data_IF_777593322893
#
_entry.id   IF_777593322893
#
_cell.length_a   1.000
_cell.length_b   1.000
_cell.length_c   1.000
_cell.angle_alpha   90.00
_cell.angle_beta   90.00
_cell.angle_gamma   90.00
#
_symmetry.space_group_name_H-M   'P 1'
#
loop_
_entity.id
_entity.type
_entity.pdbx_description
1 polymer ?
#
# COMPACT_ATOMS: atom_id res chain seq x y z
N UNK A 1 7.86 -4.59 -1.23
CA UNK A 1 8.50 -3.58 -2.02
C UNK A 1 8.98 -3.46 -2.91
N UNK A 2 9.21 -4.00 -3.51
CA UNK A 2 9.13 -3.51 -5.53
C UNK A 2 8.25 -3.20 -6.15
N UNK A 3 6.70 -3.52 -5.43
CA UNK A 3 5.64 -2.41 -6.33
C UNK A 3 5.14 -0.91 -5.52
N UNK A 4 5.71 -0.79 -4.42
CA UNK A 4 5.92 0.68 -3.96
C UNK A 4 7.34 0.92 -4.61
N UNK A 5 8.26 0.40 -4.56
CA UNK A 5 9.69 1.65 -5.33
C UNK A 5 9.29 2.07 -6.63
N UNK A 6 8.63 1.15 -7.75
CA UNK A 6 8.12 1.30 -8.66
C UNK A 6 6.43 2.18 -9.06
N UNK A 7 5.72 2.15 -7.95
CA UNK A 7 4.66 3.02 -7.66
C UNK A 7 5.12 4.26 -7.65
N UNK A 8 5.71 4.61 -6.35
CA UNK A 8 6.40 5.60 -6.14
C UNK A 8 7.19 6.46 -7.29
N UNK A 9 7.86 5.88 -8.10
CA UNK A 9 8.53 6.30 -9.35
C UNK A 9 7.18 6.39 -10.39
N UNK A 10 6.27 5.76 -11.05
CA UNK A 10 5.21 6.33 -11.31
C UNK A 10 4.51 7.41 -11.32
N UNK A 11 3.95 7.65 -9.74
CA UNK A 11 3.41 8.55 -8.68
C UNK A 11 4.14 10.07 -9.06
N UNK A 12 5.71 9.97 -9.19
CA UNK A 12 6.28 11.00 -9.13
C UNK A 12 5.89 11.21 -10.47
N UNK A 13 6.41 10.77 -11.52
CA UNK A 13 6.33 10.77 -13.12
C UNK A 13 5.44 11.54 -13.45
N UNK A 14 4.02 10.76 -12.98
CA UNK A 14 2.70 11.59 -13.59
C UNK A 14 2.53 12.90 -12.92
N UNK A 15 3.07 13.25 -11.48
CA UNK A 15 2.80 14.23 -11.05
C UNK A 15 3.77 15.55 -11.90
N UNK A 16 4.99 15.14 -12.34
CA UNK A 16 5.74 15.99 -12.85
C UNK A 16 5.75 16.18 -14.62
N UNK A 17 4.67 14.99 -14.84
CA UNK A 17 4.56 15.02 -16.08
C UNK A 17 6.26 14.60 -17.08
N UNK A 18 7.12 13.84 -16.67
CA UNK A 18 8.29 13.41 -16.90
C UNK A 18 9.10 12.35 -16.87
N UNK A 19 9.72 11.51 -16.95
CA UNK A 19 10.37 10.43 -16.45
C UNK A 19 11.62 11.06 -16.89
N UNK A 20 12.90 10.85 -16.27
CA UNK A 20 14.23 10.64 -16.46
C UNK A 20 14.60 9.45 -17.13
N UNK A 21 15.81 9.32 -17.98
CA UNK A 21 16.45 7.99 -18.78
C UNK A 21 16.60 7.12 -17.49
N UNK A 22 17.68 8.20 -16.08
CA UNK A 22 18.18 7.37 -15.67
C UNK A 22 17.03 6.54 -14.81
N UNK A 23 15.72 7.14 -13.96
CA UNK A 23 14.80 6.28 -12.98
C UNK A 23 14.61 5.46 -14.65
N UNK A 24 14.06 5.66 -15.55
CA UNK A 24 13.67 4.35 -16.67
C UNK A 24 14.71 3.28 -16.29
N UNK A 25 15.64 3.59 -16.59
CA UNK A 25 16.61 2.21 -16.26
C UNK A 25 16.86 1.83 -15.44
N UNK A 26 16.68 2.46 -14.02
CA UNK A 26 16.57 1.91 -12.68
C UNK A 26 15.72 0.68 -12.25
N UNK A 27 14.63 1.02 -12.60
CA UNK A 27 13.34 0.58 -12.68
C UNK A 27 13.13 -0.25 -13.78
N UNK A 28 13.79 -0.73 -14.91
CA UNK A 28 14.13 -1.42 -15.77
C UNK A 28 15.01 -2.98 -14.97
N UNK A 29 16.14 -2.54 -14.27
CA UNK A 29 16.92 -3.42 -13.82
C UNK A 29 16.13 -4.13 -12.79
N UNK A 30 15.34 -3.15 -11.75
CA UNK A 30 14.72 -3.48 -10.84
C UNK A 30 13.25 -4.71 -11.39
N UNK A 31 12.79 -4.66 -12.36
CA UNK A 31 12.06 -5.64 -13.02
C UNK A 31 12.53 -6.93 -13.25
N UNK A 32 13.61 -6.60 -14.82
CA UNK A 32 14.09 -7.85 -14.70
C UNK A 32 14.35 -8.44 -13.66
N UNK A 33 15.33 -8.24 -12.55
CA UNK A 33 15.00 -9.31 -11.02
C UNK A 33 14.14 -9.62 -11.03
N UNK A 34 12.97 -8.69 -11.06
CA UNK A 34 11.58 -9.66 -10.35
C UNK A 34 10.84 -10.69 -11.43
N UNK A 35 10.99 -10.24 -12.59
CA UNK A 35 10.50 -11.50 -13.60
C UNK A 35 10.45 -13.04 -13.39
N UNK A 36 11.81 -13.48 -12.64
CA UNK A 36 11.72 -14.69 -11.60
C UNK A 36 12.22 -14.38 -10.31
N UNK A 37 11.93 -13.62 -9.53
CA UNK A 37 12.37 -13.73 -8.31
C UNK A 37 10.37 -13.54 -7.52
N UNK A 38 9.71 -12.90 -8.30
CA UNK A 38 7.97 -13.21 -7.84
C UNK A 38 8.04 -14.59 -7.52
N UNK A 39 7.96 -15.61 -8.05
CA UNK A 39 7.92 -17.01 -7.93
C UNK A 39 8.28 -17.10 -6.87
N UNK A 40 9.38 -17.06 -6.38
CA UNK A 40 10.01 -17.21 -4.70
C UNK A 40 8.98 -17.36 -3.35
N UNK A 41 9.15 -17.97 -2.83
CA UNK A 41 8.24 -17.73 -1.14
C UNK A 41 9.17 -16.24 -0.43
N UNK A 42 8.79 -15.47 0.16
CA UNK A 42 9.45 -14.38 0.68
C UNK A 42 8.96 -14.53 2.41
N UNK A 43 9.32 -13.62 3.22
CA UNK A 43 9.01 -13.36 4.91
C UNK A 43 7.53 -12.63 4.92
N UNK A 44 7.59 -12.02 3.70
CA UNK A 44 5.79 -10.97 3.58
C UNK A 44 6.23 -9.49 4.02
N UNK A 45 5.15 -8.69 4.15
CA UNK A 45 5.18 -7.26 4.24
C UNK A 45 5.38 -7.50 6.16
N UNK A 46 5.02 -7.87 6.84
CA UNK A 46 5.34 -8.16 8.04
C UNK A 46 6.51 -8.88 8.72
N UNK A 47 7.26 -8.91 7.56
CA UNK A 47 8.86 -10.08 8.05
C UNK A 47 8.81 -11.14 9.33
N UNK A 48 7.83 -11.81 8.91
CA UNK A 48 7.33 -13.06 9.78
C UNK A 48 8.68 -13.97 10.04
N UNK A 49 9.35 -14.45 10.91
CA UNK A 49 10.37 -15.08 11.41
C UNK A 49 9.87 -16.89 11.27
N UNK A 50 8.50 -17.23 10.95
CA UNK A 50 8.84 -18.41 10.30
C UNK A 50 9.40 -18.83 8.85
N UNK A 51 8.53 -20.24 8.64
CA UNK A 51 9.35 -19.79 6.99
C UNK A 51 8.59 -19.41 5.93
N UNK A 52 9.63 -18.78 4.70
CA UNK A 52 8.68 -18.57 3.72
C UNK A 52 7.95 -18.98 3.31
N UNK A 53 6.99 -18.12 3.00
CA UNK A 53 5.68 -18.69 2.43
C UNK A 53 5.46 -17.36 0.93
N UNK A 54 4.48 -17.95 0.21
CA UNK A 54 3.94 -16.88 -0.82
C UNK A 54 2.49 -16.15 -0.33
N UNK A 55 3.21 -14.87 0.34
CA UNK A 55 2.12 -14.15 0.43
C UNK A 55 1.66 -13.35 -0.64
N UNK A 56 0.17 -13.35 -0.26
CA UNK A 56 -0.85 -12.76 -1.27
C UNK A 56 0.01 -11.31 -1.23
N UNK A 57 0.24 -10.29 -0.43
CA UNK A 57 0.52 -9.23 -0.79
C UNK A 57 1.65 -9.04 -1.46
N UNK A 58 2.56 -9.81 -1.29
CA UNK A 58 3.87 -9.78 -1.68
C UNK A 58 3.45 -9.80 -3.75
N UNK A 59 2.76 -10.90 -3.51
CA UNK A 59 2.35 -11.40 -5.39
C UNK A 59 1.71 -10.27 -5.72
N UNK A 60 0.55 -9.31 -5.05
CA UNK A 60 0.14 -8.09 -5.74
C UNK A 60 1.12 -6.75 -5.46
N UNK A 61 2.26 -6.50 -4.90
CA UNK A 61 3.05 -5.72 -4.88
C UNK A 61 4.08 -6.39 -5.91
N UNK A 62 4.19 -7.33 -6.45
CA UNK A 62 5.09 -7.70 -7.77
C UNK A 62 3.98 -7.44 -9.02
N UNK A 63 2.54 -8.00 -9.09
CA UNK A 63 1.65 -7.28 -10.09
C UNK A 63 1.38 -5.79 -10.55
N UNK A 64 1.65 -5.45 -9.05
CA UNK A 64 1.83 -3.17 -9.39
C UNK A 64 3.28 -3.01 -9.90
N UNK A 65 3.99 -3.65 -9.28
CA UNK A 65 5.44 -3.44 -10.15
C UNK A 65 4.95 -3.08 -11.20
N UNK A 66 4.96 -4.37 -12.33
CA UNK A 66 4.57 -4.75 -13.83
C UNK A 66 3.58 -3.68 -14.40
N UNK A 67 2.33 -3.63 -13.89
CA UNK A 67 1.22 -2.98 -14.64
C UNK A 67 1.81 -1.18 -14.21
N UNK A 68 2.31 -0.89 -12.88
CA UNK A 68 2.72 0.52 -13.24
C UNK A 68 3.87 0.80 -13.92
N UNK A 69 4.90 0.57 -14.80
CA UNK A 69 6.11 0.03 -15.39
C UNK A 69 5.40 -0.70 -16.70
N UNK A 70 4.33 -1.43 -16.97
CA UNK A 70 3.58 -0.99 -18.40
C UNK A 70 2.85 0.39 -18.72
N UNK A 71 2.75 0.62 -17.58
CA UNK A 71 1.88 2.26 -17.80
C UNK A 71 2.78 3.49 -17.47
N UNK A 72 3.90 3.35 -17.07
CA UNK A 72 4.95 4.56 -17.75
C UNK A 72 5.36 4.49 -19.11
N UNK A 73 6.06 2.81 -19.39
CA UNK A 73 6.68 2.43 -20.85
C UNK A 73 5.42 3.28 -21.92
N UNK A 74 4.12 2.94 -21.62
CA UNK A 74 3.32 3.14 -22.94
C UNK A 74 2.81 4.57 -22.84
N UNK A 75 2.58 5.23 -21.69
CA UNK A 75 2.55 6.46 -21.83
C UNK A 75 3.33 7.83 -22.43
N UNK A 76 4.55 7.37 -22.31
CA UNK A 76 5.81 8.42 -22.35
C UNK A 76 7.00 7.73 -23.43
N UNK A 77 5.92 6.40 -24.04
CA UNK A 77 6.66 5.27 -25.32
C UNK A 77 8.22 5.03 -25.06
N UNK A 78 8.23 4.46 -24.09
CA UNK A 78 9.60 4.58 -23.90
C UNK A 78 9.84 2.78 -23.95
N UNK A 79 11.48 2.63 -24.37
CA UNK A 79 11.63 1.37 -25.32
C UNK A 79 11.70 0.49 -23.42
N UNK A 80 11.28 -0.57 -23.83
CA UNK A 80 11.33 -1.87 -22.86
C UNK A 80 10.43 -3.42 -23.45
N UNK A 81 10.68 -4.19 -22.81
CA UNK A 81 10.11 -5.18 -22.76
C UNK A 81 8.61 -5.37 -22.70
N UNK A 82 7.81 -4.47 -22.63
CA UNK A 82 6.59 -4.55 -22.38
C UNK A 82 5.69 -5.26 -22.39
N UNK A 83 5.48 -6.07 -23.76
CA UNK A 83 4.99 -7.50 -24.18
C UNK A 83 5.60 -8.27 -23.34
N UNK A 84 6.29 -8.89 -22.98
CA UNK A 84 6.93 -9.85 -22.10
C UNK A 84 6.32 -9.11 -20.42
N UNK A 85 6.61 -7.94 -19.97
CA UNK A 85 5.56 -7.92 -18.50
C UNK A 85 4.47 -8.01 -18.49
N UNK A 86 3.80 -7.88 -19.44
CA UNK A 86 2.06 -7.88 -19.41
C UNK A 86 1.51 -9.05 -19.28
N UNK A 87 2.44 -9.90 -19.99
CA UNK A 87 2.32 -11.54 -20.18
C UNK A 87 2.49 -11.91 -18.52
N UNK A 88 3.81 -11.49 -17.73
CA UNK A 88 4.39 -11.92 -16.38
C UNK A 88 3.25 -11.20 -15.44
N UNK A 89 2.67 -9.72 -15.68
CA UNK A 89 1.53 -9.69 -15.24
C UNK A 89 0.11 -9.84 -15.43
N UNK A 90 -0.24 -10.75 -16.13
CA UNK A 90 -1.29 -11.75 -15.97
C UNK A 90 -1.14 -13.48 -15.49
N UNK A 91 -0.20 -13.73 -15.74
CA UNK A 91 0.84 -15.07 -14.84
C UNK A 91 0.45 -14.83 -13.49
N UNK A 92 0.59 -13.50 -12.43
CA UNK A 92 0.50 -12.57 -11.38
C UNK A 92 -0.61 -12.87 -11.17
N UNK A 93 -1.66 -12.22 -11.87
CA UNK A 93 -2.74 -12.20 -11.53
C UNK A 93 -3.33 -13.23 -11.53
N UNK A 94 -3.47 -14.47 -12.31
CA UNK A 94 -4.60 -15.47 -12.78
C UNK A 94 -4.01 -16.23 -11.24
N UNK A 95 -2.38 -16.53 -10.93
CA UNK A 95 -1.73 -17.11 -9.79
C UNK A 95 -2.75 -16.28 -8.32
N UNK A 96 -3.03 -15.10 -8.66
CA UNK A 96 -3.36 -14.99 -7.00
C UNK A 96 -5.05 -15.07 -6.91
N UNK A 97 -5.10 -14.72 -7.94
CA UNK A 97 -6.91 -15.34 -8.03
C UNK A 97 -6.92 -16.70 -7.90
N UNK A 98 -6.25 -17.54 -8.51
CA UNK A 98 -6.87 -19.05 -8.27
C UNK A 98 -6.28 -20.04 -6.80
N UNK A 99 -5.09 -18.68 -6.12
CA UNK A 99 -4.20 -19.56 -4.74
C UNK A 99 -4.26 -18.37 -3.79
N UNK A 100 -5.12 -17.44 -3.99
CA UNK A 100 -5.34 -16.83 -2.91
C UNK A 100 -6.53 -16.52 -2.01
N UNK A 101 -7.35 -16.64 -2.96
CA UNK A 101 -8.57 -16.65 -2.45
C UNK A 101 -9.19 -17.72 -2.33
N UNK A 102 -9.66 -17.83 -1.04
CA UNK A 102 -10.48 -19.09 -0.43
C UNK A 102 -12.35 -18.98 -1.00
N UNK A 103 -12.44 -19.71 -2.02
CA UNK A 103 -13.95 -19.83 -1.73
C UNK A 103 -14.87 -20.04 -1.12
N UNK A 104 -14.45 -20.92 0.05
CA UNK A 104 -15.39 -21.21 1.24
C UNK A 104 -15.56 -20.19 2.10
N UNK A 105 -14.57 -19.41 2.33
CA UNK A 105 -14.54 -18.60 3.26
C UNK A 105 -14.86 -16.92 2.81
N UNK A 106 -14.71 -17.37 1.37
CA UNK A 106 -14.93 -15.82 0.24
C UNK A 106 -13.89 -14.72 0.90
N UNK A 107 -12.57 -14.89 0.38
CA UNK A 107 -11.74 -13.70 0.84
C UNK A 107 -10.58 -14.22 0.83
N UNK A 108 -9.65 -13.49 0.19
CA UNK A 108 -7.89 -13.49 -0.21
C UNK A 108 -7.42 -13.77 1.60
N UNK A 109 -6.60 -15.01 1.54
CA UNK A 109 -5.97 -14.74 2.57
C UNK A 109 -4.80 -14.75 2.44
N UNK A 110 -3.86 -14.95 4.10
CA UNK A 110 -2.07 -14.06 4.15
C UNK A 110 -1.34 -14.58 3.35
N UNK A 111 -1.54 -16.20 2.84
CA UNK A 111 -0.49 -16.87 2.00
C UNK A 111 -1.05 -17.98 1.39
N UNK A 112 -0.73 -18.51 0.27
CA UNK A 112 -1.47 -19.45 -0.62
C UNK A 112 -1.41 -20.48 0.48
N UNK A 113 -2.14 -21.61 0.32
CA UNK A 113 -2.71 -22.47 0.89
C UNK A 113 -3.26 -22.52 2.45
N UNK A 114 -2.88 -20.55 2.98
CA UNK A 114 -3.11 -21.21 5.00
C UNK A 114 -4.55 -20.72 5.04
N UNK A 115 -5.59 -20.82 5.58
CA UNK A 115 -6.02 -19.67 6.32
C UNK A 115 -6.59 -18.68 6.84
N UNK A 116 -5.51 -18.67 7.24
CA UNK A 116 -4.92 -16.91 8.08
C UNK A 116 -5.27 -16.15 7.25
N UNK A 117 -5.90 -15.00 7.86
CA UNK A 117 -6.34 -13.81 7.50
C UNK A 117 -5.02 -12.60 7.66
N UNK A 118 -4.64 -11.65 6.94
CA UNK A 118 -4.10 -10.50 7.60
C UNK A 118 -5.09 -9.19 6.81
N UNK A 119 -4.44 -7.78 6.93
CA UNK A 119 -5.15 -6.76 6.48
C UNK A 119 -4.57 -6.38 5.18
N UNK A 120 -3.05 -7.02 4.85
CA UNK A 120 -2.89 -7.05 3.64
C UNK A 120 -3.41 -7.08 2.75
N UNK A 121 -4.71 -8.33 2.67
CA UNK A 121 -5.67 -8.59 1.74
C UNK A 121 -6.29 -7.43 1.50
N UNK A 122 -6.35 -6.88 2.02
CA UNK A 122 -7.24 -5.15 1.07
C UNK A 122 -6.31 -4.57 0.02
N UNK A 123 -4.87 -5.16 -0.13
CA UNK A 123 -4.08 -4.31 -1.21
C UNK A 123 -4.74 -5.10 -2.91
N UNK A 124 -5.72 -6.19 -2.65
CA UNK A 124 -6.14 -6.30 -4.16
C UNK A 124 -7.12 -5.56 -4.45
N UNK A 125 -7.89 -4.30 -4.09
CA UNK A 125 -8.49 -3.41 -4.41
C UNK A 125 -7.46 -2.10 -4.19
N UNK A 126 -7.00 -1.97 -3.00
CA UNK A 126 -6.35 -0.76 -3.00
C UNK A 126 -5.61 -0.73 -4.00
N UNK A 127 -4.67 -1.64 -4.46
CA UNK A 127 -3.88 -1.26 -5.64
C UNK A 127 -4.55 -1.01 -7.20
N UNK A 128 -6.03 -1.68 -7.36
CA UNK A 128 -6.34 -1.82 -8.95
C UNK A 128 -6.03 -3.28 -9.31
N UNK A 129 -5.74 -3.77 -8.58
CA UNK A 129 -5.86 -6.05 -9.02
C UNK A 129 -7.10 -6.08 -9.22
N UNK A 130 -8.06 -5.71 -8.49
CA UNK A 130 -9.73 -6.33 -8.40
C UNK A 130 -10.12 -4.56 -9.00
N UNK A 131 -11.03 -4.74 -9.53
CA UNK A 131 -12.53 -3.90 -9.18
C UNK A 131 -13.00 -3.34 -8.54
N UNK A 132 -12.77 -2.27 -7.56
CA UNK A 132 -13.30 -2.47 -6.54
C UNK A 132 -15.50 -2.11 -5.99
N UNK A 133 -15.58 -2.94 -7.19
CA UNK A 133 -17.17 -3.19 -7.10
C UNK A 133 -16.84 -4.60 -7.30
N UNK A 134 -15.91 -5.56 -7.44
CA UNK A 134 -15.91 -7.08 -7.14
C UNK A 134 -16.35 -7.69 -5.93
N UNK A 135 -17.10 -9.20 -6.18
CA UNK A 135 -17.97 -8.92 -5.16
C UNK A 135 -16.15 -9.93 -4.02
N UNK A 136 -15.18 -10.31 -4.62
CA UNK A 136 -14.29 -10.81 -4.26
C UNK A 136 -13.48 -10.00 -2.72
N UNK A 137 -13.75 -8.67 -3.29
CA UNK A 137 -13.12 -7.40 -2.62
C UNK A 137 -13.58 -7.06 -1.70
N UNK A 138 -15.10 -6.90 -1.81
CA UNK A 138 -16.41 -6.81 -0.72
C UNK A 138 -16.10 -7.64 0.10
N UNK A 139 -16.18 -9.18 -0.15
CA UNK A 139 -16.29 -10.31 0.78
C UNK A 139 -14.96 -10.18 2.04
N UNK A 140 -14.04 -9.81 1.09
CA UNK A 140 -12.42 -9.48 1.69
C UNK A 140 -12.73 -8.73 2.65
N UNK A 141 -13.12 -7.09 2.60
CA UNK A 141 -13.29 -6.19 3.15
C UNK A 141 -14.24 -6.52 4.66
N UNK A 142 -15.36 -7.57 4.09
CA UNK A 142 -16.21 -8.23 5.73
C UNK A 142 -15.27 -8.82 6.61
N UNK A 143 -14.75 -9.66 5.66
CA UNK A 143 -13.91 -10.53 6.47
C UNK A 143 -12.83 -9.97 7.52
N UNK A 144 -12.08 -8.64 6.82
CA UNK A 144 -10.97 -8.12 7.74
C UNK A 144 -11.52 -7.66 8.97
N UNK A 145 -13.06 -6.59 8.18
CA UNK A 145 -14.01 -6.31 9.73
C UNK A 145 -14.17 -7.10 10.70
N UNK A 146 -14.66 -8.27 10.32
CA UNK A 146 -15.13 -9.29 11.24
C UNK A 146 -13.75 -10.46 11.81
N UNK A 147 -12.84 -10.35 11.12
CA UNK A 147 -12.11 -11.61 12.05
C UNK A 147 -10.57 -10.36 12.30
N UNK A 148 -10.39 -9.33 12.15
CA UNK A 148 -9.24 -8.57 12.44
C UNK A 148 -9.99 -7.25 13.25
N UNK A 149 -11.19 -6.99 13.40
CA UNK A 149 -11.77 -5.55 13.89
C UNK A 149 -11.87 -6.33 15.28
N UNK A 150 -11.49 -4.84 16.38
CA UNK A 150 -11.78 -4.74 17.43
C UNK A 150 -11.82 -3.57 18.17
N UNK A 151 -13.18 -2.85 18.31
CA UNK A 151 -13.42 -1.70 19.01
C UNK A 151 -13.51 -0.74 17.46
N UNK A 152 -14.09 -1.53 16.09
CA UNK A 152 -13.92 -0.59 15.16
C UNK A 152 -12.54 -0.25 14.62
N UNK A 153 -11.12 -0.30 15.30
CA UNK A 153 -9.95 -0.65 14.63
C UNK A 153 -9.43 -2.08 14.52
N UNK A 154 -8.28 -2.26 13.67
CA UNK A 154 -7.84 -3.18 12.68
C UNK A 154 -6.43 -3.68 13.34
N UNK A 155 -6.49 -4.45 13.40
CA UNK A 155 -4.92 -5.41 13.58
C UNK A 155 -4.37 -6.01 12.25
N UNK A 156 -3.10 -5.96 12.45
CA UNK A 156 -2.24 -6.75 11.13
C UNK A 156 -3.01 -7.89 10.57
N UNK A 157 -3.09 -8.70 11.81
CA UNK A 157 -3.20 -10.07 11.75
C UNK A 157 -3.93 -10.39 13.08
N UNK A 158 -3.91 -11.61 13.06
CA UNK A 158 -4.58 -12.41 14.57
C UNK A 158 -3.07 -13.25 14.75
N UNK A 159 -2.38 -12.67 16.10
CA UNK A 159 -1.39 -13.27 16.45
C UNK A 159 -1.65 -14.73 17.26
N UNK A 160 -2.95 -15.03 17.28
CA UNK A 160 -3.29 -16.70 17.28
C UNK A 160 -3.18 -17.99 16.87
N UNK A 161 -3.16 -17.08 14.92
CA UNK A 161 -3.18 -17.68 13.52
C UNK A 161 -1.94 -17.52 13.19
N UNK A 162 -0.90 -16.26 13.64
CA UNK A 162 0.25 -16.30 12.78
C UNK A 162 1.19 -16.40 13.66
N UNK A 163 2.04 -17.67 13.54
CA UNK A 163 3.80 -17.56 14.39
C UNK A 163 4.65 -16.01 14.03
N UNK A 164 4.30 -15.04 14.41
CA UNK A 164 5.72 -13.73 14.18
C UNK A 164 7.07 -13.92 14.57
N UNK A 165 6.78 -15.06 15.83
CA UNK A 165 8.00 -14.77 16.79
C UNK A 165 8.07 -14.49 17.60
N UNK A 166 7.16 -13.22 18.09
CA UNK A 166 6.66 -11.85 19.26
C UNK A 166 6.13 -12.48 20.31
N UNK A 167 6.61 -12.74 21.53
CA UNK A 167 5.64 -12.97 22.55
C UNK A 167 4.77 -11.34 23.00
N UNK A 168 3.21 -12.11 23.30
CA UNK A 168 2.62 -10.84 23.89
C UNK A 168 1.35 -10.40 23.01
N UNK A 169 0.13 -9.77 23.32
CA UNK A 169 -1.04 -9.14 22.33
C UNK A 169 0.03 -7.74 22.18
N UNK A 170 -0.77 -7.58 20.53
CA UNK A 170 -0.49 -6.44 20.01
C UNK A 170 -1.29 -5.68 20.18
N UNK A 171 -1.54 -4.12 20.07
CA UNK A 171 -2.59 -3.19 19.90
C UNK A 171 -3.13 -2.86 18.17
N UNK A 172 -3.71 -2.63 18.40
CA UNK A 172 -4.65 -2.34 16.75
C UNK A 172 -3.72 -1.19 15.68
N UNK A 173 -3.65 -2.00 14.57
CA UNK A 173 -2.22 -1.04 13.65
C UNK A 173 -3.11 0.07 13.26
N UNK A 174 -2.46 1.06 13.33
CA UNK A 174 -3.60 2.43 12.76
C UNK A 174 -3.39 2.52 11.11
N UNK A 175 -2.64 1.72 10.44
CA UNK A 175 -2.12 1.93 9.07
C UNK A 175 -2.97 0.93 8.67
N UNK A 176 -3.48 -0.05 9.01
CA UNK A 176 -4.28 -1.34 8.43
C UNK A 176 -5.94 -0.71 9.04
N UNK A 177 -6.20 0.24 10.07
CA UNK A 177 -7.36 0.94 10.11
C UNK A 177 -7.59 1.87 9.18
N UNK A 178 -6.63 2.72 8.97
CA UNK A 178 -6.75 3.38 7.31
C UNK A 178 -6.43 2.78 6.02
N UNK A 179 -6.13 2.03 5.93
CA UNK A 179 -6.59 0.63 4.44
C UNK A 179 -7.85 0.12 4.22
N UNK A 180 -8.58 -0.10 5.73
CA UNK A 180 -9.79 -0.49 5.38
C UNK A 180 -10.63 1.26 5.56
N UNK A 181 -10.57 2.29 5.73
CA UNK A 181 -11.02 3.41 4.99
C UNK A 181 -11.28 3.69 3.35
N UNK A 182 -9.68 3.09 3.05
CA UNK A 182 -9.76 3.46 2.09
C UNK A 182 -10.52 2.41 1.11
N UNK A 183 -10.06 1.41 1.69
CA UNK A 183 -11.00 -0.25 0.66
C UNK A 183 -12.73 0.38 0.75
N UNK A 184 -13.15 0.84 2.31
CA UNK A 184 -14.81 0.96 2.02
C UNK A 184 -14.79 2.14 1.32
N UNK A 185 -14.12 3.02 0.77
CA UNK A 185 -14.21 4.65 0.36
C UNK A 185 -14.60 4.03 -1.25
N UNK A 186 -13.21 3.15 -1.40
CA UNK A 186 -13.35 2.39 -3.10
C UNK A 186 -14.33 1.67 -3.50
N UNK A 187 -14.47 0.79 -2.31
CA UNK A 187 -15.79 0.20 -2.26
C UNK A 187 -17.31 0.49 -3.04
N UNK A 188 -17.23 2.11 -2.87
CA UNK A 188 -18.93 2.72 -2.77
C UNK A 188 -19.24 2.82 -1.52
N UNK A 189 -19.08 2.57 -0.20
CA UNK A 189 -19.30 2.67 1.39
C UNK A 189 -18.48 3.91 1.80
N UNK A 190 -19.18 5.15 1.47
CA UNK A 190 -18.27 5.98 1.57
C UNK A 190 -19.07 6.62 3.30
N UNK A 191 -20.06 6.05 3.65
CA UNK A 191 -21.06 6.58 4.60
C UNK A 191 -19.93 5.89 5.97
N UNK A 192 -19.49 4.60 5.67
CA UNK A 192 -18.83 3.76 6.76
C UNK A 192 -17.57 4.14 6.66
N UNK A 193 -16.71 4.74 5.60
CA UNK A 193 -15.34 5.05 5.40
C UNK A 193 -15.19 6.35 6.65
N UNK A 194 -16.00 7.53 6.35
CA UNK A 194 -15.96 8.75 6.76
C UNK A 194 -16.22 8.41 8.15
N UNK A 195 -16.77 7.53 8.90
CA UNK A 195 -17.43 7.39 10.05
C UNK A 195 -15.92 6.75 10.62
N UNK A 196 -15.50 5.73 10.30
CA UNK A 196 -14.02 5.39 10.54
C UNK A 196 -12.93 6.11 10.01
N UNK A 197 -12.74 6.97 9.51
CA UNK A 197 -12.02 8.22 9.22
C UNK A 197 -12.49 9.09 10.58
N UNK A 198 -12.88 9.99 10.87
CA UNK A 198 -12.91 10.74 11.63
C UNK A 198 -13.10 9.96 13.36
N UNK A 199 -13.09 8.91 13.02
CA UNK A 199 -12.90 8.00 14.39
C UNK A 199 -11.46 7.87 14.66
N UNK A 200 -10.59 7.80 13.47
CA UNK A 200 -9.59 7.75 13.52
C UNK A 200 -8.89 9.38 13.78
N UNK A 201 -9.11 10.02 13.02
CA UNK A 201 -8.53 11.64 13.60
C UNK A 201 -8.79 11.54 14.95
N UNK A 202 -9.61 11.22 15.89
CA UNK A 202 -9.83 11.48 16.75
C UNK A 202 -8.58 10.83 17.56
N UNK A 203 -7.93 9.72 17.02
CA UNK A 203 -6.87 9.19 18.32
C UNK A 203 -5.60 10.19 18.06
N UNK A 204 -4.69 11.03 16.84
CA UNK A 204 -4.21 11.20 17.12
C UNK A 204 -4.02 12.30 18.62
N UNK A 205 -2.61 12.16 18.83
CA UNK A 205 -2.31 13.75 19.84
C UNK A 205 -2.23 14.81 19.42
N UNK A 206 -2.13 15.94 20.48
CA UNK A 206 -2.65 17.47 20.35
C UNK A 206 -1.49 17.92 19.58
N UNK A 207 -0.28 17.23 18.40
CA UNK A 207 0.20 17.49 17.54
C UNK A 207 -0.47 17.08 15.97
N UNK A 208 -1.15 16.63 16.56
CA UNK A 208 -1.58 15.70 14.91
C UNK A 208 -0.75 14.24 14.59
N UNK A 209 -0.19 13.93 15.80
CA UNK A 209 0.87 12.72 15.16
C UNK A 209 0.13 11.33 15.86
N UNK A 210 0.53 10.08 15.24
CA UNK A 210 0.18 8.97 15.43
C UNK A 210 1.72 8.19 15.53
N UNK A 211 1.10 7.10 16.49
CA UNK A 211 2.08 6.38 16.40
C UNK A 211 1.69 4.90 15.73
N UNK A 212 2.45 3.78 15.60
CA UNK A 212 1.99 2.33 14.89
C UNK A 212 0.61 2.01 14.78
N UNK A 213 0.61 1.70 16.84
CA UNK A 213 -0.54 0.95 17.37
C UNK A 213 -1.45 1.91 18.03
N UNK A 214 -2.57 1.25 17.98
CA UNK A 214 -3.58 1.86 19.50
C UNK A 214 -4.23 0.85 19.89
N UNK A 215 -3.35 0.94 21.60
CA UNK A 215 -4.01 -0.27 22.81
C UNK A 215 -5.62 0.53 23.19
N UNK A 216 -6.77 -0.28 22.95
CA UNK A 216 -7.86 0.38 22.68
C UNK A 216 -8.03 -0.04 24.56
N UNK A 217 -7.82 -1.25 24.91
CA UNK A 217 -8.15 -1.00 26.34
C UNK A 217 -7.52 -0.26 27.19
N UNK A 218 -6.31 0.04 27.01
CA UNK A 218 -6.09 1.57 27.88
C UNK A 218 -6.05 3.00 26.92
N UNK A 219 -6.75 3.15 26.12
CA UNK A 219 -7.39 3.99 25.29
C UNK A 219 -5.79 5.07 24.68
N UNK A 220 -4.63 4.48 24.60
CA UNK A 220 -3.22 5.29 24.05
C UNK A 220 -2.54 4.68 23.01
N UNK A 221 -2.06 5.42 22.43
CA UNK A 221 -1.25 4.96 21.09
C UNK A 221 0.10 4.31 22.26
N UNK A 222 0.71 3.43 20.99
CA UNK A 222 1.40 2.25 21.71
C UNK A 222 2.07 1.93 20.26
N UNK A 223 3.61 1.50 20.42
CA UNK A 223 4.44 1.37 18.86
C UNK A 223 5.47 2.52 18.75
N UNK A 224 5.69 2.40 17.35
CA UNK A 224 7.04 3.42 16.91
C UNK A 224 6.52 4.77 17.08
N UNK A 225 6.81 5.62 17.59
CA UNK A 225 6.27 7.23 17.64
C UNK A 225 7.08 8.30 17.29
N UNK A 226 7.24 9.40 15.92
CA UNK A 226 5.63 9.10 15.44
C UNK A 226 5.71 8.34 13.71
N UNK A 227 5.05 7.68 13.68
CA UNK A 227 5.10 6.32 12.58
C UNK A 227 4.50 7.09 11.32
N UNK A 228 5.98 7.03 10.38
CA UNK A 228 5.80 7.73 8.58
C UNK A 228 4.51 6.56 8.44
N UNK A 229 4.42 5.12 8.28
CA UNK A 229 3.47 4.47 7.42
C UNK A 229 1.77 4.75 7.91
N UNK A 230 1.89 4.87 9.05
CA UNK A 230 0.54 5.05 9.88
C UNK A 230 0.09 6.36 9.31
N UNK A 231 0.63 7.91 8.94
CA UNK A 231 1.01 8.94 7.96
C UNK A 231 0.62 9.08 6.70
N UNK A 232 1.36 7.92 5.87
CA UNK A 232 1.08 7.92 4.80
C UNK A 232 -0.33 7.12 4.30
N UNK A 233 -0.66 6.27 5.27
CA UNK A 233 -1.98 5.47 5.14
C UNK A 233 -2.82 6.31 5.41
N UNK A 234 -2.87 7.31 6.50
CA UNK A 234 -3.84 8.20 7.00
C UNK A 234 -3.88 9.40 5.28
N UNK A 235 -2.90 9.86 4.32
CA UNK A 235 -2.88 10.63 3.37
C UNK A 235 -3.83 10.02 2.31
N UNK A 236 -3.56 8.60 2.20
CA UNK A 236 -3.98 7.88 1.20
C UNK A 236 -5.63 7.92 1.09
N UNK A 237 -5.90 7.42 2.43
CA UNK A 237 -7.71 7.15 2.90
C UNK A 237 -8.28 8.92 2.87
N UNK A 238 -7.33 9.70 3.12
CA UNK A 238 -7.60 11.56 3.08
C UNK A 238 -8.13 11.65 1.72
N UNK A 239 -6.96 11.50 0.52
CA UNK A 239 -7.42 11.52 -0.29
C UNK A 239 -8.05 10.71 -1.25
N UNK A 240 -8.63 9.61 -1.44
CA UNK A 240 -9.64 8.98 -1.82
C UNK A 240 -11.05 9.60 -1.19
N UNK A 241 -11.08 9.96 0.15
CA UNK A 241 -12.06 10.25 0.24
C UNK A 241 -12.70 11.55 -0.19
N UNK A 242 -11.42 12.60 -0.60
CA UNK A 242 -11.68 13.76 -0.91
C UNK A 242 -12.10 13.79 -2.67
N UNK A 243 -12.24 12.30 -2.92
CA UNK A 243 -12.54 12.04 -4.26
C UNK A 243 -11.51 11.99 -5.08
N UNK A 244 -10.00 12.26 -4.48
CA UNK A 244 -9.07 12.28 -5.69
C UNK A 244 -9.00 10.13 -5.43
N UNK A 245 -9.01 9.97 -6.73
CA UNK A 245 -8.95 8.14 -6.92
C UNK A 245 -6.95 7.86 -7.05
N UNK A 246 -6.44 8.10 -5.92
CA UNK A 246 -4.95 7.14 -5.70
C UNK A 246 -4.94 5.81 -6.35
N UNK A 247 -4.05 5.23 -6.90
CA UNK A 247 -3.51 4.02 -7.56
C UNK A 247 -4.70 3.29 -8.39
N UNK A 248 -5.65 3.49 -8.82
CA UNK A 248 -6.20 3.11 -9.61
C UNK A 248 -6.20 3.07 -11.24
N UNK A 249 -5.95 2.26 -12.08
CA UNK A 249 -5.91 2.50 -13.43
C UNK A 249 -6.89 3.62 -14.25
N UNK A 250 -7.84 4.73 -13.14
CA UNK A 250 -8.11 5.81 -13.88
C UNK A 250 -7.51 7.34 -14.06
N UNK A 251 -7.39 7.55 -14.94
CA UNK A 251 -6.89 9.11 -15.23
C UNK A 251 -5.21 9.69 -14.35
N UNK A 252 -4.62 9.85 -14.86
CA UNK A 252 -3.52 10.46 -14.24
C UNK A 252 -3.94 11.72 -13.66
N UNK A 253 -3.16 11.56 -12.56
CA UNK A 253 -3.46 12.83 -11.42
C UNK A 253 -3.18 14.22 -12.09
N UNK A 254 -4.39 15.54 -11.80
CA UNK A 254 -3.94 16.72 -12.02
C UNK A 254 -2.59 16.92 -12.35
N UNK A 255 -2.38 17.56 -12.87
CA UNK A 255 -1.09 18.20 -12.80
C UNK A 255 -1.09 19.43 -11.67
N UNK A 256 0.25 19.05 -10.61
CA UNK A 256 0.50 19.72 -9.90
C UNK A 256 0.62 21.32 -10.03
N UNK A 257 0.06 22.28 -9.34
CA UNK A 257 0.51 23.93 -9.93
C UNK A 257 1.96 23.97 -9.48
N UNK A 258 2.64 24.41 -10.68
CA UNK A 258 3.70 25.04 -11.07
C UNK A 258 4.01 25.49 -9.89
N UNK A 259 4.89 24.83 -8.75
CA UNK A 259 5.97 25.39 -7.73
C UNK A 259 6.66 26.68 -8.08
N UNK A 260 6.20 27.78 -7.84
CA UNK A 260 7.76 28.52 -8.40
C UNK A 260 8.94 28.44 -7.71
N UNK A 261 9.46 28.88 -9.01
CA UNK A 261 11.15 28.31 -9.30
C UNK A 261 11.73 29.02 -8.07
N UNK A 262 12.45 27.96 -7.39
CA UNK A 262 13.07 28.80 -6.20
C UNK A 262 14.13 29.22 -6.65
N UNK A 263 14.58 30.63 -6.97
CA UNK A 263 15.56 31.08 -7.23
C UNK A 263 16.25 30.61 -6.16
N UNK A 264 17.71 29.65 -6.26
CA UNK A 264 18.47 29.78 -5.17
C UNK A 264 19.18 31.25 -4.76
N UNK A 265 18.99 31.42 -3.56
CA UNK A 265 19.53 33.10 -2.65
C UNK A 265 21.04 32.99 -2.89
N UNK A 266 21.83 33.73 -3.19
CA UNK A 266 22.80 34.08 -3.44
C UNK A 266 23.21 33.93 -1.50
N UNK A 267 24.15 33.23 -1.10
CA UNK A 267 24.84 33.13 -0.03
C UNK A 267 25.19 34.78 0.19
N UNK A 268 24.84 35.34 1.21
CA UNK A 268 25.46 36.71 1.73
C UNK A 268 27.12 36.65 2.06
N UNK A 269 27.62 37.61 1.56
CA UNK A 269 29.28 37.43 1.58
C UNK A 269 29.58 37.22 3.04
N UNK A 270 30.36 36.36 3.82
CA UNK A 270 30.86 36.02 4.95
C UNK A 270 31.64 37.49 5.25
N UNK A 271 31.45 38.47 5.78
CA UNK A 271 32.89 39.46 6.34
C UNK A 271 33.47 38.99 7.35
N UNK A 272 34.82 38.07 6.94
CA UNK A 272 35.84 37.84 7.36
C UNK A 272 36.47 39.40 8.28
N UNK A 273 36.45 39.33 10.05
CA UNK A 273 36.93 40.24 10.85
C UNK A 273 38.53 39.35 10.63
N UNK A 274 39.30 40.33 10.10
CA UNK A 274 40.59 40.72 9.96
C UNK A 274 40.75 40.40 11.47
N UNK A 275 42.19 40.01 12.28
CA UNK A 275 42.73 39.89 13.53
C UNK A 275 43.35 41.50 14.08
#
# INVERSE_FOLDING_TARGET
>A
MYGEVVGVGWAVTMALGQLSEHLWRQLRELLDYLESAWREPDDGMWEARGPRRHYTQSKVMAWLAFDRAIALGQRFKLEGPLQRWEQIRAQIHDEILERAYDSQRRTFTQSYGSAALDAGALTVGLVGLLDPADDRFTTTIDAVRRELGHDGLISRYSTDATDDGLPGSEGQFLACSFWLVEALALNGREAEARELFERLLALRNDLGLYAEEYDVARRRQVGNFPQAFTHLALISAARVLSGERTGTRSAPPAPLPRMPTLTPRRPAPVKLRRP
#
